data_IF_906269016995
#
_entry.id   IF_906269016995
#
_cell.length_a   1.000
_cell.length_b   1.000
_cell.length_c   1.000
_cell.angle_alpha   90.00
_cell.angle_beta   90.00
_cell.angle_gamma   90.00
#
_symmetry.space_group_name_H-M   'P 1'
#
loop_
_entity.id
_entity.type
_entity.pdbx_description
1 polymer ?
#
# COMPACT_ATOMS: atom_id res chain seq x y z
N UNK A 1 33.18 21.36 -42.25
CA UNK A 1 33.97 20.29 -41.30
C UNK A 1 33.71 21.50 -40.02
N UNK A 2 32.92 21.30 -38.70
CA UNK A 2 32.54 19.57 -38.21
C UNK A 2 31.66 20.59 -37.20
N UNK A 3 30.40 19.52 -37.28
CA UNK A 3 29.93 19.19 -35.97
C UNK A 3 30.54 18.87 -34.17
N UNK A 4 30.25 19.34 -33.40
CA UNK A 4 29.88 17.99 -32.32
C UNK A 4 29.45 19.09 -31.16
N UNK A 5 28.26 18.49 -30.33
CA UNK A 5 27.23 18.41 -29.20
C UNK A 5 27.65 18.96 -28.19
N UNK A 6 26.81 19.98 -27.70
CA UNK A 6 26.24 19.32 -25.87
C UNK A 6 26.71 18.67 -24.94
N UNK A 7 26.99 19.70 -24.19
CA UNK A 7 26.65 19.17 -22.60
C UNK A 7 26.68 19.79 -21.63
N UNK A 8 25.55 19.75 -20.62
CA UNK A 8 24.91 20.58 -19.64
C UNK A 8 26.43 20.48 -18.29
N UNK A 9 26.65 21.88 -17.59
CA UNK A 9 26.85 21.36 -16.32
C UNK A 9 26.52 22.95 -15.50
N UNK A 10 25.45 22.31 -14.97
CA UNK A 10 25.05 23.41 -13.32
C UNK A 10 26.40 24.22 -12.80
N UNK A 11 26.10 25.45 -12.69
CA UNK A 11 26.68 26.15 -11.29
C UNK A 11 25.36 27.43 -11.21
N UNK A 12 24.93 27.62 -10.77
CA UNK A 12 24.48 28.75 -9.54
C UNK A 12 25.58 28.52 -8.18
N UNK A 13 26.22 29.65 -8.17
CA UNK A 13 25.36 30.78 -7.17
C UNK A 13 25.94 32.35 -7.14
N UNK A 14 25.20 33.26 -7.33
CA UNK A 14 25.49 34.40 -6.79
C UNK A 14 24.08 35.14 -6.56
N UNK A 15 23.90 35.28 -5.38
CA UNK A 15 23.02 35.87 -4.32
C UNK A 15 23.42 37.61 -5.11
N UNK A 16 23.13 38.08 -5.83
CA UNK A 16 22.31 39.67 -5.82
C UNK A 16 21.87 40.46 -4.77
N UNK A 17 22.89 40.92 -3.82
CA UNK A 17 22.54 41.25 -2.80
C UNK A 17 22.49 43.16 -2.80
N UNK A 18 22.34 43.59 -3.64
CA UNK A 18 21.71 45.40 -3.63
C UNK A 18 20.72 45.59 -4.65
N UNK A 19 19.72 45.73 -3.91
CA UNK A 19 18.64 46.61 -4.44
C UNK A 19 17.41 46.37 -3.11
N UNK A 20 17.17 47.16 -2.26
CA UNK A 20 16.26 47.74 -1.54
C UNK A 20 16.22 48.84 -0.48
N UNK A 21 15.80 49.90 -1.46
CA UNK A 21 15.90 50.94 -1.19
C UNK A 21 15.62 51.04 0.93
N UNK A 22 16.14 51.63 1.30
CA UNK A 22 15.89 52.01 2.94
C UNK A 22 15.35 53.34 2.66
N UNK A 23 13.97 53.60 2.31
CA UNK A 23 12.98 54.75 2.97
C UNK A 23 12.29 54.60 4.54
N UNK A 24 12.69 55.83 5.32
CA UNK A 24 12.39 55.88 6.57
C UNK A 24 10.64 55.38 6.53
N UNK A 25 11.11 54.16 7.24
CA UNK A 25 9.61 54.10 7.53
C UNK A 25 8.87 54.86 8.47
N UNK A 26 7.86 56.08 8.13
CA UNK A 26 7.14 56.36 9.04
C UNK A 26 6.61 55.05 9.70
N UNK A 27 6.48 55.38 11.44
CA UNK A 27 6.08 54.40 12.05
C UNK A 27 4.42 54.59 12.22
N UNK A 28 4.11 53.82 11.61
CA UNK A 28 2.74 53.64 11.14
C UNK A 28 1.88 53.23 12.90
N UNK A 29 1.34 54.00 13.26
CA UNK A 29 0.54 54.51 14.70
C UNK A 29 0.35 52.70 14.80
N UNK A 30 0.65 51.89 15.94
CA UNK A 30 0.57 50.52 16.15
C UNK A 30 -0.79 50.77 16.42
N UNK A 31 -1.29 49.53 15.51
CA UNK A 31 -3.02 49.24 16.11
C UNK A 31 -3.26 48.74 17.23
N UNK A 32 -4.29 49.55 17.64
CA UNK A 32 -4.86 49.32 18.94
C UNK A 32 -5.06 47.97 19.48
N UNK A 33 -4.70 46.89 19.94
CA UNK A 33 -4.98 45.70 20.00
C UNK A 33 -5.98 45.47 21.67
N UNK A 34 -6.10 44.10 21.35
CA UNK A 34 -7.36 43.75 22.81
C UNK A 34 -6.95 41.97 22.24
N UNK A 35 -6.90 41.25 23.22
CA UNK A 35 -6.72 39.89 23.36
C UNK A 35 -7.92 39.40 23.88
N UNK A 36 -8.85 39.98 24.22
CA UNK A 36 -10.10 39.35 24.62
C UNK A 36 -10.78 39.03 23.40
N UNK A 37 -11.98 38.36 23.84
CA UNK A 37 -12.88 37.80 22.50
C UNK A 37 -14.10 39.33 22.68
N UNK A 38 -14.76 39.18 21.82
CA UNK A 38 -15.69 40.94 21.47
C UNK A 38 -16.84 40.46 22.54
N UNK A 39 -17.48 39.27 23.32
CA UNK A 39 -18.03 39.69 24.31
C UNK A 39 -17.21 39.70 25.67
N UNK A 40 -16.33 39.51 26.01
CA UNK A 40 -15.51 40.00 27.16
C UNK A 40 -14.84 40.68 27.15
N UNK A 41 -14.97 41.71 25.77
CA UNK A 41 -13.77 43.16 25.88
C UNK A 41 -15.47 44.05 25.72
N UNK A 42 -16.80 43.40 25.61
CA UNK A 42 -17.93 44.12 25.78
C UNK A 42 -18.30 44.10 27.06
N UNK A 43 -18.25 43.38 27.55
CA UNK A 43 -18.28 43.05 29.20
C UNK A 43 -17.74 43.84 30.29
N UNK A 44 -16.14 43.98 29.99
CA UNK A 44 -15.12 45.18 30.58
C UNK A 44 -15.49 46.23 30.00
N UNK A 45 -16.01 46.65 29.03
CA UNK A 45 -16.39 48.22 28.79
C UNK A 45 -17.61 48.41 29.31
N UNK A 46 -18.49 47.93 29.80
CA UNK A 46 -20.01 48.09 30.62
C UNK A 46 -19.37 48.32 31.56
N UNK A 47 -18.21 47.58 32.38
CA UNK A 47 -17.76 47.37 33.58
C UNK A 47 -17.23 48.68 34.08
N UNK A 48 -16.26 49.27 32.85
CA UNK A 48 -15.81 50.49 32.75
C UNK A 48 -16.45 51.85 33.53
N UNK A 49 -17.76 51.88 32.64
CA UNK A 49 -19.11 52.84 32.64
C UNK A 49 -19.23 52.36 33.99
N UNK A 50 -19.98 51.61 34.36
CA UNK A 50 -20.74 51.47 35.51
C UNK A 50 -19.55 51.74 36.94
N UNK A 51 -18.27 51.28 36.58
CA UNK A 51 -17.13 51.73 38.00
C UNK A 51 -16.79 53.22 38.06
N UNK A 52 -16.91 54.19 36.53
CA UNK A 52 -16.90 55.68 36.81
C UNK A 52 -17.99 56.21 37.07
N UNK A 53 -19.76 55.70 36.88
CA UNK A 53 -20.21 56.11 37.56
C UNK A 53 -19.88 56.61 39.30
N UNK A 54 -19.98 55.24 39.92
CA UNK A 54 -19.57 55.09 41.17
C UNK A 54 -18.55 55.90 41.15
N UNK A 55 -17.27 56.36 40.62
CA UNK A 55 -16.23 57.13 40.56
C UNK A 55 -16.98 58.95 41.16
N UNK A 56 -17.57 58.45 39.52
CA UNK A 56 -18.55 60.00 39.51
C UNK A 56 -19.56 60.31 40.96
N UNK A 57 -20.08 59.87 40.82
CA UNK A 57 -20.80 60.20 42.17
C UNK A 57 -20.01 60.61 43.75
N UNK A 58 -19.04 59.94 43.91
CA UNK A 58 -18.54 60.06 45.16
C UNK A 58 -17.10 61.42 44.69
N UNK A 59 -17.08 62.00 43.35
CA UNK A 59 -16.34 62.63 43.33
C UNK A 59 -16.74 63.99 43.72
N UNK A 60 -18.00 64.06 42.79
CA UNK A 60 -18.85 65.26 42.56
C UNK A 60 -19.72 65.29 43.43
N UNK A 61 -20.71 64.43 43.77
CA UNK A 61 -21.34 64.21 44.84
C UNK A 61 -23.08 63.66 43.64
N UNK A 62 -24.31 63.99 44.16
CA UNK A 62 -25.44 64.04 43.40
C UNK A 62 -25.19 65.05 42.97
N UNK A 63 -25.13 65.46 41.77
CA UNK A 63 -25.35 66.88 41.17
C UNK A 63 -26.38 66.25 40.02
N UNK A 64 -27.91 67.00 39.65
CA UNK A 64 -28.51 66.95 38.64
C UNK A 64 -27.83 68.00 37.20
N UNK A 65 -26.66 68.61 37.49
CA UNK A 65 -26.10 69.35 36.77
C UNK A 65 -25.32 68.82 35.42
N UNK A 66 -24.75 67.50 35.88
CA UNK A 66 -23.75 66.82 35.36
C UNK A 66 -24.06 65.04 34.84
N UNK A 67 -24.18 64.64 33.86
CA UNK A 67 -23.97 63.22 33.48
C UNK A 67 -23.19 62.62 33.67
N UNK A 68 -23.11 61.43 34.02
CA UNK A 68 -21.62 60.46 33.96
C UNK A 68 -20.70 60.55 32.72
N UNK A 69 -22.30 60.07 32.10
CA UNK A 69 -22.07 59.06 30.95
C UNK A 69 -21.46 60.37 29.69
N UNK A 70 -21.60 61.86 29.79
CA UNK A 70 -21.10 62.72 28.84
C UNK A 70 -19.76 62.90 29.24
N UNK A 71 -18.74 62.00 30.19
CA UNK A 71 -17.68 62.44 30.79
C UNK A 71 -16.63 61.36 30.33
N UNK A 72 -17.98 59.54 30.24
CA UNK A 72 -17.07 58.73 29.63
C UNK A 72 -18.24 57.47 29.46
N UNK A 73 -18.54 57.70 28.36
CA UNK A 73 -19.25 56.65 27.78
C UNK A 73 -18.96 55.28 27.39
N UNK A 74 -19.88 54.77 26.89
CA UNK A 74 -19.06 53.20 26.18
C UNK A 74 -18.45 53.94 25.32
N UNK A 75 -18.34 54.58 24.23
CA UNK A 75 -17.58 54.66 22.86
C UNK A 75 -16.20 54.89 23.47
N UNK A 76 -15.59 55.32 24.76
CA UNK A 76 -14.78 55.93 25.82
C UNK A 76 -14.16 54.46 26.15
N UNK A 77 -15.12 53.75 27.08
CA UNK A 77 -14.51 52.52 27.50
C UNK A 77 -14.06 51.69 26.44
N UNK A 78 -15.12 51.30 25.33
CA UNK A 78 -14.47 50.49 24.26
C UNK A 78 -13.11 50.94 23.71
N UNK A 79 -12.42 52.34 23.26
CA UNK A 79 -11.63 52.36 23.11
C UNK A 79 -10.71 52.10 23.63
N UNK A 80 -10.42 52.44 24.80
CA UNK A 80 -9.87 51.64 26.27
C UNK A 80 -9.66 50.30 26.17
N UNK A 81 -10.78 49.40 26.57
CA UNK A 81 -10.30 48.23 25.82
C UNK A 81 -9.77 47.79 24.55
N UNK A 82 -10.26 48.75 23.35
CA UNK A 82 -9.56 48.08 22.18
C UNK A 82 -8.15 48.42 22.51
N UNK A 83 -7.23 48.95 23.11
CA UNK A 83 -5.84 49.31 23.58
C UNK A 83 -5.38 48.57 24.51
N UNK A 84 -6.56 47.74 25.49
CA UNK A 84 -6.05 47.02 26.93
C UNK A 84 -4.50 46.61 26.57
N UNK A 85 -3.99 45.78 25.48
CA UNK A 85 -3.23 45.26 25.72
C UNK A 85 -2.00 45.72 25.85
N UNK A 86 -2.09 46.91 24.92
CA UNK A 86 -0.49 48.03 25.01
C UNK A 86 -0.63 48.52 26.20
N UNK A 87 -1.65 48.82 26.86
CA UNK A 87 -1.87 49.83 28.16
C UNK A 87 -1.40 48.85 29.01
N UNK A 88 -1.48 47.25 29.10
CA UNK A 88 -1.17 46.23 30.01
C UNK A 88 0.63 45.65 29.97
N UNK A 89 1.08 45.73 28.75
CA UNK A 89 2.29 45.98 28.06
C UNK A 89 3.46 46.55 29.11
N UNK A 90 3.33 47.55 29.68
CA UNK A 90 4.05 48.12 30.99
C UNK A 90 3.46 47.18 32.22
N UNK A 91 5.10 47.57 32.92
CA UNK A 91 4.49 47.37 34.70
C UNK A 91 4.89 48.64 35.32
N UNK A 92 4.72 49.64 35.81
CA UNK A 92 2.90 49.60 36.21
C UNK A 92 2.52 50.04 34.38
N UNK A 93 1.23 49.90 34.59
CA UNK A 93 0.11 50.30 33.63
C UNK A 93 0.41 51.40 32.58
N UNK A 94 0.34 51.51 31.24
CA UNK A 94 0.75 52.80 30.63
C UNK A 94 0.03 53.87 30.37
N UNK A 95 -0.25 54.56 31.61
CA UNK A 95 -1.23 55.71 32.02
C UNK A 95 -1.39 56.63 31.16
N UNK A 96 0.00 57.14 30.05
CA UNK A 96 0.23 57.95 29.21
C UNK A 96 -0.42 57.22 27.85
N UNK A 97 -0.72 55.99 27.91
CA UNK A 97 -1.34 55.86 26.68
C UNK A 97 -2.59 55.45 26.81
N UNK A 98 -3.44 55.19 28.13
CA UNK A 98 -4.75 55.47 28.42
C UNK A 98 -5.15 56.72 28.50
N UNK A 99 -4.86 57.59 28.82
CA UNK A 99 -4.61 59.69 28.77
C UNK A 99 -4.81 59.73 26.84
N UNK A 100 -4.26 59.20 26.35
CA UNK A 100 -3.72 59.52 24.91
C UNK A 100 -5.58 58.66 24.44
N UNK A 101 -5.50 57.66 24.54
CA UNK A 101 -6.79 56.51 23.74
C UNK A 101 -8.07 57.23 24.77
N UNK A 102 -8.67 57.14 25.88
CA UNK A 102 -9.51 58.09 26.39
C UNK A 102 -9.47 59.91 25.66
N UNK A 103 -8.79 60.45 25.45
CA UNK A 103 -8.39 61.67 24.77
C UNK A 103 -9.49 62.73 25.51
N UNK A 104 -9.53 63.99 24.91
CA UNK A 104 -10.70 65.22 25.81
C UNK A 104 -9.86 65.56 27.03
N UNK A 105 -11.01 66.61 27.52
CA UNK A 105 -11.14 66.72 29.21
C UNK A 105 -11.12 65.17 30.42
N UNK A 106 -10.41 65.36 31.23
CA UNK A 106 -10.68 64.71 31.69
C UNK A 106 -10.66 65.39 33.98
N UNK A 107 -10.88 64.71 34.99
CA UNK A 107 -11.14 64.91 36.17
C UNK A 107 -9.64 64.43 36.94
N UNK A 108 -9.17 65.37 37.61
CA UNK A 108 -7.80 64.59 38.25
C UNK A 108 -8.36 63.31 38.98
N UNK A 109 -7.73 62.77 38.70
CA UNK A 109 -7.63 60.95 39.85
C UNK A 109 -8.23 60.23 38.72
N UNK A 110 -8.99 60.50 37.90
CA UNK A 110 -10.31 59.62 36.61
C UNK A 110 -9.11 58.47 36.04
N UNK A 111 -8.47 59.01 35.18
CA UNK A 111 -7.36 58.20 34.75
C UNK A 111 -6.89 56.76 35.86
N UNK A 112 -6.30 57.10 36.70
CA UNK A 112 -6.41 56.26 37.81
C UNK A 112 -7.30 55.45 38.35
N UNK A 113 -8.39 56.30 38.75
CA UNK A 113 -9.65 55.12 38.99
C UNK A 113 -10.23 54.43 37.84
N UNK A 114 -10.00 54.66 36.42
CA UNK A 114 -10.36 53.67 34.73
C UNK A 114 -9.21 52.96 35.55
N UNK A 115 -7.63 53.00 35.18
CA UNK A 115 -6.67 51.98 35.56
C UNK A 115 -6.99 51.33 36.92
N UNK A 116 -7.58 51.44 37.96
CA UNK A 116 -8.03 49.93 39.01
C UNK A 116 -8.90 49.73 39.48
N UNK A 117 -9.79 50.69 38.27
CA UNK A 117 -11.20 49.19 37.38
C UNK A 117 -10.73 48.76 36.72
N UNK A 118 -9.78 49.04 35.77
CA UNK A 118 -9.12 47.92 34.87
C UNK A 118 -8.53 46.59 35.30
N UNK A 119 -7.63 46.99 37.15
CA UNK A 119 -6.90 45.96 37.50
C UNK A 119 -7.94 45.32 38.34
N UNK A 120 -9.03 46.02 39.09
CA UNK A 120 -9.71 45.16 40.05
C UNK A 120 -10.64 44.01 39.32
N UNK A 121 -11.19 44.21 37.40
CA UNK A 121 -11.73 43.52 37.12
C UNK A 121 -11.35 42.27 36.69
N UNK A 122 -10.08 42.49 36.32
CA UNK A 122 -8.80 41.52 35.65
C UNK A 122 -8.63 40.29 36.92
N UNK A 123 -8.63 40.90 38.28
CA UNK A 123 -8.74 40.34 39.19
C UNK A 123 -10.15 39.81 40.12
N UNK A 124 -10.92 40.27 39.49
CA UNK A 124 -12.32 39.43 39.83
C UNK A 124 -12.35 37.97 39.61
N UNK A 125 -13.49 37.32 39.76
CA UNK A 125 -13.84 35.82 39.36
C UNK A 125 -14.29 35.37 38.28
N UNK A 126 -15.00 36.65 37.60
CA UNK A 126 -15.38 36.45 36.11
C UNK A 126 -14.44 36.19 35.07
N UNK A 127 -12.98 37.28 35.08
CA UNK A 127 -12.67 36.91 34.20
C UNK A 127 -11.43 36.06 34.59
N UNK A 128 -10.89 35.95 35.83
CA UNK A 128 -10.66 34.31 35.85
C UNK A 128 -11.36 33.32 35.75
N UNK A 129 -12.12 33.18 35.61
CA UNK A 129 -13.23 31.78 35.42
C UNK A 129 -13.51 31.77 33.71
N UNK A 130 -12.80 33.34 32.73
CA UNK A 130 -12.67 33.28 31.42
C UNK A 130 -11.36 32.84 31.05
N UNK A 131 -10.32 32.63 32.11
CA UNK A 131 -9.21 32.28 31.72
C UNK A 131 -8.96 31.54 32.11
N UNK A 132 -9.42 30.50 33.00
CA UNK A 132 -9.54 29.34 33.50
C UNK A 132 -9.88 28.15 32.20
N UNK A 133 -11.39 28.87 31.85
CA UNK A 133 -12.19 27.94 30.39
C UNK A 133 -11.32 28.08 29.36
N UNK A 134 -10.64 29.15 28.91
CA UNK A 134 -10.05 29.27 28.22
C UNK A 134 -8.36 28.23 27.99
N UNK A 135 -7.72 28.38 29.03
CA UNK A 135 -6.96 27.10 29.74
C UNK A 135 -7.47 25.85 29.45
N UNK A 136 -8.34 25.30 29.91
CA UNK A 136 -9.28 23.88 29.68
C UNK A 136 -9.29 23.96 28.51
N UNK A 137 -9.73 24.76 27.74
CA UNK A 137 -10.61 24.61 25.62
C UNK A 137 -9.18 24.45 24.84
N UNK A 138 -8.24 24.77 25.50
CA UNK A 138 -6.55 25.01 24.90
C UNK A 138 -6.11 23.54 25.15
N UNK A 139 -6.34 23.03 26.49
CA UNK A 139 -5.51 21.92 27.22
C UNK A 139 -6.34 20.45 26.20
N UNK A 140 -7.60 20.71 26.36
CA UNK A 140 -8.73 20.12 25.64
C UNK A 140 -7.87 19.44 24.41
N UNK A 141 -8.07 20.91 23.20
CA UNK A 141 -7.27 20.71 21.66
C UNK A 141 -5.86 20.18 22.25
N UNK A 142 -4.77 20.45 22.89
CA UNK A 142 -4.21 19.77 22.84
C UNK A 142 -4.24 18.30 23.06
N UNK A 143 -4.61 17.69 24.11
CA UNK A 143 -4.81 16.01 23.87
C UNK A 143 -5.60 15.48 23.01
N UNK A 144 -6.13 16.23 22.07
CA UNK A 144 -7.14 15.93 21.03
C UNK A 144 -6.55 15.63 19.47
N UNK A 145 -5.54 16.51 19.60
CA UNK A 145 -4.51 16.32 18.60
C UNK A 145 -3.34 15.59 19.18
N UNK A 146 -2.90 15.20 20.38
CA UNK A 146 -2.36 14.27 20.35
C UNK A 146 -2.52 12.97 20.12
N UNK A 147 -3.61 12.16 20.26
CA UNK A 147 -4.77 11.34 20.29
C UNK A 147 -4.53 10.96 18.68
N UNK A 148 -4.83 12.12 18.15
CA UNK A 148 -5.44 12.02 16.43
C UNK A 148 -3.83 11.77 15.91
N UNK A 149 -2.55 12.18 16.22
CA UNK A 149 -1.42 11.82 15.75
C UNK A 149 -0.87 10.76 16.16
N UNK A 150 -1.09 9.97 17.57
CA UNK A 150 -0.84 8.60 17.40
C UNK A 150 -1.85 7.66 16.81
N UNK A 151 -3.04 7.92 16.78
CA UNK A 151 -3.80 7.01 15.70
C UNK A 151 -2.89 6.99 14.41
N UNK A 152 -2.97 8.17 14.22
CA UNK A 152 -2.39 7.79 12.59
C UNK A 152 -0.98 7.09 12.44
N UNK A 153 -0.28 7.44 13.13
CA UNK A 153 1.43 6.57 13.79
C UNK A 153 1.03 5.22 13.71
N UNK A 154 0.27 4.74 14.53
CA UNK A 154 -0.34 3.50 14.73
C UNK A 154 -0.96 2.72 13.67
N UNK A 155 -1.98 3.44 12.62
CA UNK A 155 -2.32 3.03 11.23
C UNK A 155 -1.35 3.05 10.65
N UNK A 156 -0.34 3.73 10.23
CA UNK A 156 0.92 4.08 9.22
C UNK A 156 1.76 2.62 9.51
N UNK A 157 2.05 2.50 10.92
CA UNK A 157 3.04 0.94 11.27
C UNK A 157 2.28 -0.41 10.95
N UNK A 158 0.45 -0.72 11.38
CA UNK A 158 0.03 -1.74 10.76
C UNK A 158 -0.13 -1.82 9.28
N UNK A 159 -0.25 -0.41 8.55
CA UNK A 159 -0.68 -0.83 7.30
C UNK A 159 1.06 -1.21 7.13
N UNK A 160 2.19 -0.62 7.40
CA UNK A 160 3.46 -0.89 6.72
C UNK A 160 3.37 -2.80 7.21
N UNK A 161 3.24 -3.17 8.76
CA UNK A 161 3.64 -4.60 8.99
C UNK A 161 2.96 -5.55 8.21
N UNK A 162 1.12 -5.06 7.54
CA UNK A 162 0.29 -5.69 6.76
C UNK A 162 1.14 -5.95 5.26
N UNK A 163 1.35 -4.78 4.57
CA UNK A 163 2.23 -4.96 3.42
C UNK A 163 3.50 -5.71 3.45
N UNK A 164 4.61 -5.69 4.34
CA UNK A 164 5.50 -6.91 4.76
C UNK A 164 4.57 -7.89 4.41
N UNK A 165 4.11 -8.17 5.61
CA UNK A 165 3.24 -10.00 5.62
C UNK A 165 3.08 -10.09 4.04
N UNK A 166 1.87 -9.59 4.03
CA UNK A 166 1.46 -9.96 2.39
C UNK A 166 2.50 -10.24 1.10
N UNK A 167 3.96 -9.44 1.26
CA UNK A 167 5.04 -9.36 0.38
C UNK A 167 5.61 -11.08 0.89
N UNK A 168 5.68 -11.09 2.09
CA UNK A 168 6.20 -12.33 2.69
C UNK A 168 5.48 -13.21 1.69
N UNK A 169 4.27 -13.49 2.17
CA UNK A 169 3.33 -14.59 1.56
C UNK A 169 3.47 -14.89 0.22
N UNK A 170 3.75 -13.92 -0.09
CA UNK A 170 3.70 -13.99 -1.88
C UNK A 170 4.56 -14.72 -2.08
N UNK A 171 5.97 -14.20 -2.01
CA UNK A 171 6.96 -15.44 -1.67
C UNK A 171 7.35 -16.60 -1.47
N UNK A 172 6.68 -16.63 -0.56
CA UNK A 172 6.49 -18.11 0.09
C UNK A 172 5.60 -18.80 -0.62
N UNK A 173 4.16 -18.52 -1.19
CA UNK A 173 3.64 -19.06 -2.57
C UNK A 173 4.54 -19.03 -3.39
N UNK A 174 5.06 -18.06 -4.26
CA UNK A 174 6.06 -18.34 -5.72
C UNK A 174 7.29 -19.11 -4.99
N UNK A 175 7.72 -19.59 -4.21
CA UNK A 175 8.66 -20.55 -3.69
C UNK A 175 8.26 -21.94 -3.86
N UNK A 176 6.87 -22.32 -2.92
CA UNK A 176 6.08 -23.15 -3.19
C UNK A 176 6.02 -23.61 -4.67
N UNK A 177 5.12 -22.91 -5.27
CA UNK A 177 5.06 -23.21 -6.51
C UNK A 177 6.13 -23.50 -7.55
N UNK A 178 7.43 -22.85 -7.22
CA UNK A 178 8.51 -23.37 -7.84
C UNK A 178 8.97 -24.85 -7.49
N UNK A 179 8.74 -25.02 -6.33
CA UNK A 179 9.17 -26.42 -5.95
C UNK A 179 8.12 -27.73 -6.30
N UNK A 180 7.12 -27.74 -6.07
CA UNK A 180 6.15 -27.74 -6.98
C UNK A 180 6.50 -28.18 -8.40
N UNK A 181 6.92 -27.32 -9.10
CA UNK A 181 7.06 -27.89 -10.37
C UNK A 181 8.33 -27.97 -10.99
N UNK A 182 9.43 -28.16 -9.78
CA UNK A 182 10.67 -28.87 -9.84
C UNK A 182 10.54 -30.34 -9.33
N UNK A 183 9.45 -30.90 -8.32
CA UNK A 183 9.24 -31.88 -8.38
C UNK A 183 8.38 -32.89 -9.50
N UNK A 184 7.62 -31.74 -9.98
CA UNK A 184 6.61 -32.34 -11.40
C UNK A 184 7.98 -33.03 -11.80
N UNK A 185 8.41 -31.96 -12.82
CA UNK A 185 9.56 -32.37 -13.79
C UNK A 185 10.09 -33.82 -13.50
N UNK A 186 10.75 -34.17 -12.07
CA UNK A 186 11.42 -35.15 -11.96
C UNK A 186 10.49 -36.41 -11.72
N UNK A 187 9.15 -36.51 -11.43
CA UNK A 187 8.43 -37.60 -11.97
C UNK A 187 7.84 -37.67 -13.58
N UNK A 188 7.78 -36.48 -14.18
CA UNK A 188 7.62 -36.66 -15.33
C UNK A 188 9.23 -37.67 -15.86
N UNK A 189 10.42 -36.71 -15.42
CA UNK A 189 11.47 -37.35 -15.72
C UNK A 189 11.37 -39.16 -15.55
N UNK A 190 11.16 -39.68 -14.37
CA UNK A 190 10.89 -41.14 -13.68
C UNK A 190 9.99 -41.73 -13.92
N UNK A 191 8.50 -41.29 -15.16
CA UNK A 191 7.88 -42.01 -16.01
C UNK A 191 8.50 -42.24 -16.82
N UNK A 192 9.59 -40.88 -17.62
CA UNK A 192 9.46 -41.52 -18.88
C UNK A 192 10.90 -42.33 -19.32
N UNK A 193 11.55 -42.85 -17.78
CA UNK A 193 12.63 -43.81 -17.51
C UNK A 193 11.85 -45.41 -17.89
N UNK A 194 10.65 -44.87 -16.85
CA UNK A 194 10.03 -46.36 -16.83
C UNK A 194 9.36 -46.68 -18.66
N UNK A 195 8.76 -45.83 -18.71
CA UNK A 195 8.25 -45.89 -20.27
C UNK A 195 9.51 -46.40 -20.71
N UNK A 196 10.65 -45.75 -21.40
CA UNK A 196 11.25 -46.65 -22.45
C UNK A 196 12.38 -47.87 -21.62
N UNK A 197 11.81 -47.95 -20.28
CA UNK A 197 12.79 -49.32 -19.67
C UNK A 197 11.67 -50.35 -20.40
N UNK A 198 10.40 -50.25 -20.36
CA UNK A 198 9.56 -51.10 -20.45
C UNK A 198 9.37 -51.85 -22.16
N UNK A 199 9.72 -50.30 -22.91
CA UNK A 199 9.98 -50.46 -24.25
C UNK A 199 10.63 -51.59 -25.06
N UNK A 200 11.89 -50.99 -24.01
CA UNK A 200 13.03 -52.04 -24.09
C UNK A 200 13.19 -53.33 -23.87
N UNK A 201 12.67 -53.40 -22.92
CA UNK A 201 12.22 -55.18 -22.07
C UNK A 201 10.75 -55.66 -23.23
N UNK A 202 9.87 -54.90 -23.64
CA UNK A 202 8.93 -55.65 -24.41
C UNK A 202 9.99 -55.89 -25.99
N UNK A 203 10.72 -54.83 -26.61
CA UNK A 203 11.46 -55.54 -27.36
C UNK A 203 12.26 -56.51 -27.96
N UNK A 204 12.95 -56.71 -26.33
CA UNK A 204 13.72 -57.74 -25.82
C UNK A 204 12.89 -59.20 -25.78
N UNK A 205 11.83 -58.92 -25.13
CA UNK A 205 10.56 -60.02 -25.39
C UNK A 205 10.14 -60.43 -26.75
N UNK A 206 9.96 -59.62 -27.64
CA UNK A 206 9.70 -59.98 -29.39
C UNK A 206 10.77 -60.36 -29.44
N UNK A 207 12.05 -59.70 -29.60
CA UNK A 207 13.39 -60.58 -30.53
C UNK A 207 13.18 -62.25 -29.86
N UNK A 208 12.85 -62.43 -28.18
CA UNK A 208 12.86 -63.72 -28.27
C UNK A 208 11.98 -64.78 -28.44
N UNK A 209 11.02 -63.85 -28.56
CA UNK A 209 9.48 -64.97 -29.14
C UNK A 209 9.87 -64.91 -30.63
N UNK A 210 10.25 -64.20 -31.22
CA UNK A 210 10.88 -64.20 -32.63
C UNK A 210 12.14 -65.31 -32.96
N UNK A 211 12.79 -65.23 -32.13
CA UNK A 211 13.99 -66.66 -32.29
C UNK A 211 13.54 -68.10 -31.85
N UNK A 212 12.05 -67.85 -31.13
CA UNK A 212 11.64 -69.19 -30.47
C UNK A 212 10.89 -69.51 -31.94
N UNK A 213 10.28 -68.54 -32.25
CA UNK A 213 9.45 -69.36 -33.35
C UNK A 213 10.20 -69.36 -34.97
N UNK A 214 11.27 -69.16 -35.00
CA UNK A 214 12.15 -69.65 -36.37
C UNK A 214 12.67 -70.76 -35.60
N UNK A 215 13.26 -70.91 -34.57
CA UNK A 215 13.44 -72.69 -33.52
C UNK A 215 12.28 -73.82 -33.97
N UNK A 216 11.35 -73.09 -33.36
CA UNK A 216 9.73 -74.41 -33.64
C UNK A 216 9.74 -74.37 -35.42
N UNK A 217 9.59 -73.23 -35.82
CA UNK A 217 9.67 -73.78 -37.52
C UNK A 217 10.48 -74.17 -37.86
N UNK A 218 12.02 -74.48 -37.04
CA UNK A 218 12.89 -75.12 -37.89
C UNK A 218 12.79 -76.94 -37.39
N UNK A 219 11.95 -76.92 -36.38
CA UNK A 219 11.84 -78.34 -35.39
C UNK A 219 10.58 -79.07 -36.15
N UNK A 220 9.79 -78.07 -37.01
CA UNK A 220 8.47 -78.47 -37.49
C UNK A 220 9.10 -79.23 -39.01
N UNK A 221 10.15 -78.43 -39.24
CA UNK A 221 10.64 -79.02 -40.56
C UNK A 221 11.38 -80.15 -40.78
N UNK A 222 12.12 -80.20 -39.41
CA UNK A 222 12.86 -81.74 -39.20
C UNK A 222 11.78 -83.00 -39.57
N UNK A 223 10.90 -83.27 -39.10
CA UNK A 223 9.89 -84.44 -38.95
C UNK A 223 9.43 -84.17 -40.69
N UNK A 224 8.36 -83.52 -40.79
CA UNK A 224 8.73 -82.93 -42.28
C UNK A 224 9.07 -83.57 -43.54
N UNK A 225 10.44 -82.97 -43.33
CA UNK A 225 11.84 -83.51 -44.10
C UNK A 225 12.04 -85.03 -43.82
N UNK A 226 11.87 -85.70 -42.74
CA UNK A 226 11.89 -87.26 -42.59
C UNK A 226 10.51 -88.09 -43.40
N UNK A 227 9.50 -87.33 -43.39
CA UNK A 227 8.15 -87.92 -43.33
C UNK A 227 8.30 -87.68 -44.98
N UNK A 228 8.52 -86.73 -45.83
CA UNK A 228 8.58 -86.48 -47.18
C UNK A 228 9.52 -87.21 -47.48
N UNK A 229 10.80 -87.61 -47.20
CA UNK A 229 11.68 -88.89 -47.59
C UNK A 229 11.08 -90.44 -47.12
N UNK A 230 10.34 -90.63 -46.55
CA UNK A 230 9.91 -91.92 -46.46
C UNK A 230 8.57 -91.86 -47.33
N UNK A 231 7.63 -91.25 -47.19
CA UNK A 231 6.80 -91.24 -48.79
C UNK A 231 7.39 -91.22 -49.84
N UNK A 232 8.26 -90.64 -50.28
CA UNK A 232 9.24 -90.75 -51.43
C UNK A 232 9.70 -92.03 -51.66
N UNK A 233 10.71 -92.59 -50.48
CA UNK A 233 10.71 -94.17 -50.28
C UNK A 233 10.00 -95.42 -50.31
N UNK A 234 8.43 -94.65 -50.16
CA UNK A 234 7.21 -95.78 -50.49
C UNK A 234 6.41 -95.28 -51.42
N UNK A 235 6.51 -94.66 -52.32
CA UNK A 235 6.34 -94.59 -53.97
C UNK A 235 7.02 -95.12 -54.67
N UNK A 236 8.79 -95.22 -54.49
CA UNK A 236 9.53 -96.01 -55.35
C UNK A 236 9.21 -97.14 -54.87
N UNK A 237 9.39 -97.57 -54.19
CA UNK A 237 9.05 -98.85 -53.44
C UNK A 237 7.84 -99.78 -54.12
N UNK A 238 6.40 -98.72 -54.47
CA UNK A 238 5.38 -99.05 -55.07
C UNK A 238 5.54 -99.48 -56.32
N UNK A 239 6.50 -98.17 -57.30
CA UNK A 239 6.78 -98.53 -58.21
C UNK A 239 7.66 -99.61 -59.19
N UNK A 240 8.37 -100.26 -58.47
CA UNK A 240 9.11 -101.50 -57.96
C UNK A 240 8.33 -102.21 -58.24
N UNK A 241 7.75 -102.37 -57.41
CA UNK A 241 6.07 -103.58 -57.25
C UNK A 241 5.39 -103.64 -58.48
N UNK A 242 5.26 -102.76 -59.13
CA UNK A 242 4.47 -102.62 -59.98
C UNK A 242 5.07 -102.92 -61.75
N UNK A 243 6.64 -102.96 -61.69
CA UNK A 243 6.89 -103.42 -62.71
C UNK A 243 7.31 -104.60 -62.63
N UNK A 244 7.40 -105.31 -61.32
CA UNK A 244 7.45 -106.76 -61.24
C UNK A 244 6.09 -106.89 -61.70
N UNK A 245 5.21 -107.00 -61.36
CA UNK A 245 3.78 -107.42 -61.90
C UNK A 245 3.49 -107.53 -63.60
N UNK A 246 4.06 -106.12 -63.95
CA UNK A 246 3.87 -106.00 -65.69
C UNK A 246 5.13 -106.89 -66.07
N UNK A 247 6.14 -107.39 -65.33
CA UNK A 247 7.36 -108.60 -65.92
C UNK A 247 6.26 -110.13 -65.98
N UNK A 248 5.32 -110.08 -64.71
CA UNK A 248 4.25 -111.58 -64.77
C UNK A 248 3.50 -111.91 -65.59
N UNK A 249 2.97 -110.79 -66.35
CA UNK A 249 1.93 -110.61 -67.40
C UNK A 249 2.47 -110.64 -68.74
N UNK A 250 3.77 -111.01 -69.04
CA UNK A 250 3.82 -110.70 -70.26
C UNK A 250 4.11 -112.53 -70.95
N UNK A 251 4.29 -113.42 -69.59
CA UNK A 251 4.81 -114.43 -69.60
C UNK A 251 3.45 -115.50 -70.60
N UNK A 252 2.18 -114.68 -70.07
CA UNK A 252 0.70 -115.61 -70.07
C UNK A 252 -0.03 -115.49 -71.36
N UNK A 253 0.36 -114.73 -72.42
CA UNK A 253 -0.78 -114.18 -73.54
C UNK A 253 -0.51 -114.57 -74.76
N UNK A 254 0.50 -115.37 -75.28
CA UNK A 254 0.80 -115.82 -76.43
C UNK A 254 1.03 -117.31 -76.42
N UNK A 255 0.65 -118.21 -75.28
CA UNK A 255 -0.20 -119.40 -75.54
C UNK A 255 -1.37 -119.75 -76.15
N UNK A 256 -1.81 -120.52 -77.16
CA UNK A 256 -3.67 -120.24 -77.39
C UNK A 256 -4.23 -119.45 -78.44
N UNK A 257 -3.41 -119.45 -79.17
CA UNK A 257 -4.30 -119.65 -81.18
C UNK A 257 -3.68 -120.24 -81.99
N UNK A 258 -3.70 -121.56 -82.05
CA UNK A 258 -3.86 -122.56 -83.42
C UNK A 258 -5.06 -123.03 -83.75
N UNK A 259 -5.20 -123.73 -85.17
CA UNK A 259 -5.31 -123.34 -86.32
C UNK A 259 -6.95 -123.75 -86.92
N UNK A 260 -7.14 -123.24 -88.09
CA UNK A 260 -8.34 -123.73 -89.25
C UNK A 260 -7.71 -123.50 -90.51
N UNK A 261 -7.75 -124.24 -91.37
CA UNK A 261 -7.71 -124.50 -92.67
C UNK A 261 -8.00 -123.15 -93.99
N UNK A 262 -7.30 -123.25 -95.10
CA UNK A 262 -8.31 -124.45 -96.16
C UNK A 262 -6.84 -124.14 -97.02
#
# INVERSE_FOLDING_TARGET
>A
MGCYTQHQHNHDPDLNMDALAITPRRAAKAKLSCNLTPEVADILANHLVEDFQVFFFKTLGETNEFIPLDFFSIKHAKAVVGALNQIRQATPHNLRLLESVYGGEFFPGQIKAINDSITSWMNGNYFLGVLLSRMEHEDFIKSEVACLCADYENAASEQKKISHSNTQAKQELAELARKEKADQKVLEREIAKKKKQAAMEEAAAVKKAAKNHVAEKKKKQAPEAAESKSVERAQTALRVAQAESAATENVTDRSLRAPANI
#
